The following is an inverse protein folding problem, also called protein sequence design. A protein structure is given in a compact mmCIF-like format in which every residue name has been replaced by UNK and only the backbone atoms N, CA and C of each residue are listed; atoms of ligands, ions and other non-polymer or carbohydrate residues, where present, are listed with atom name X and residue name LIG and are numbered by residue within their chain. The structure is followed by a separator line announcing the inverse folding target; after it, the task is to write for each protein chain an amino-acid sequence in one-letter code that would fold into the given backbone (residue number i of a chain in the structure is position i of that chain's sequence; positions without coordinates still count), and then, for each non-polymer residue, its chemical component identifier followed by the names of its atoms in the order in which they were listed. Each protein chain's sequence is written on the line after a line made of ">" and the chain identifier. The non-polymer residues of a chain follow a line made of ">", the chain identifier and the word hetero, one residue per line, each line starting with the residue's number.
data_IF_532520737346
#
_entry.id   IF_532520737346
#
_cell.length_a   1.000
_cell.length_b   1.000
_cell.length_c   1.000
_cell.angle_alpha   90.00
_cell.angle_beta   90.00
_cell.angle_gamma   90.00
#
_symmetry.space_group_name_H-M   'P 1'
#
loop_
_entity.id
_entity.type
_entity.pdbx_description
1 polymer ?
#
# COMPACT_ATOMS: atom_id res chain seq x y z
N UNK A 1 -36.59 -23.16 -42.34
CA UNK A 1 -35.90 -22.04 -42.84
C UNK A 1 -35.14 -21.63 -41.23
N UNK A 2 -33.98 -22.05 -41.00
CA UNK A 2 -33.01 -22.15 -39.92
C UNK A 2 -31.31 -21.87 -40.18
N UNK A 3 -30.84 -20.99 -39.37
CA UNK A 3 -29.47 -20.58 -39.86
C UNK A 3 -28.61 -21.29 -38.89
N UNK A 4 -27.65 -22.61 -39.45
CA UNK A 4 -26.95 -23.05 -38.35
C UNK A 4 -26.03 -22.23 -38.14
N UNK A 5 -25.62 -21.44 -36.84
CA UNK A 5 -24.34 -20.58 -36.42
C UNK A 5 -23.63 -21.72 -36.24
N UNK A 6 -23.14 -22.10 -37.22
CA UNK A 6 -21.51 -23.41 -37.43
C UNK A 6 -20.27 -22.17 -36.47
N UNK A 7 -20.50 -22.14 -34.98
CA UNK A 7 -19.25 -21.64 -34.07
C UNK A 7 -17.88 -22.93 -34.32
N UNK A 8 -17.93 -23.08 -35.39
CA UNK A 8 -16.40 -24.15 -35.62
C UNK A 8 -15.15 -23.06 -35.23
N UNK A 9 -14.93 -23.30 -34.30
CA UNK A 9 -13.36 -22.37 -33.75
C UNK A 9 -12.40 -23.65 -34.59
N UNK A 10 -12.15 -23.03 -35.71
CA UNK A 10 -10.87 -23.59 -36.45
C UNK A 10 -9.44 -23.92 -35.14
N UNK A 11 -9.68 -24.62 -35.04
CA UNK A 11 -8.11 -25.15 -33.94
C UNK A 11 -7.12 -25.33 -35.18
N UNK A 12 -6.29 -24.23 -35.25
CA UNK A 12 -4.74 -24.33 -36.08
C UNK A 12 -4.07 -22.72 -35.29
N UNK A 13 -3.37 -22.65 -34.92
CA UNK A 13 -2.29 -21.22 -35.28
C UNK A 13 -2.40 -20.50 -33.84
N UNK A 14 -1.21 -20.71 -32.87
CA UNK A 14 -0.94 -19.76 -32.49
C UNK A 14 -1.97 -18.07 -31.32
N UNK A 15 -2.26 -18.58 -30.74
CA UNK A 15 -2.63 -18.02 -29.25
C UNK A 15 -1.90 -16.82 -28.88
N UNK A 16 -1.14 -16.31 -29.72
CA UNK A 16 -0.35 -15.17 -29.02
C UNK A 16 -0.75 -14.53 -28.06
N UNK A 17 -0.70 -14.39 -26.84
CA UNK A 17 -1.54 -14.17 -25.31
C UNK A 17 -1.98 -12.74 -25.73
N UNK A 18 -1.66 -11.87 -26.75
CA UNK A 18 -2.17 -10.76 -27.31
C UNK A 18 -3.55 -9.16 -26.73
N UNK A 19 -4.69 -10.97 -27.45
CA UNK A 19 -5.97 -10.32 -27.57
C UNK A 19 -6.21 -10.71 -26.32
N UNK A 20 -6.08 -9.87 -25.42
CA UNK A 20 -6.16 -10.28 -23.74
C UNK A 20 -5.44 -9.58 -22.70
N UNK A 21 -3.71 -8.62 -23.28
CA UNK A 21 -2.83 -8.24 -22.11
C UNK A 21 -3.78 -7.27 -21.78
N UNK A 22 -3.29 -6.51 -20.42
CA UNK A 22 -3.97 -5.46 -19.28
C UNK A 22 -3.35 -4.55 -19.76
N UNK A 23 -2.51 -4.52 -20.61
CA UNK A 23 -1.54 -3.18 -20.98
C UNK A 23 -2.65 -2.68 -22.29
N UNK A 24 -3.99 -2.78 -22.65
CA UNK A 24 -5.33 -2.47 -23.77
C UNK A 24 -6.28 -1.30 -22.44
N UNK A 25 -5.96 -1.93 -20.82
CA UNK A 25 -6.51 -1.74 -20.15
C UNK A 25 -6.03 -0.61 -18.85
N UNK A 26 -4.57 -0.76 -19.12
CA UNK A 26 -3.83 0.06 -18.28
C UNK A 26 -2.33 0.23 -18.95
N UNK A 27 -2.33 1.13 -20.00
CA UNK A 27 -0.88 1.28 -21.29
C UNK A 27 0.45 1.25 -20.12
N UNK A 28 -0.13 2.45 -18.99
CA UNK A 28 1.19 2.49 -18.24
C UNK A 28 0.86 1.49 -16.72
N UNK A 29 0.48 0.81 -16.80
CA UNK A 29 0.15 -0.29 -15.07
C UNK A 29 1.00 0.12 -14.18
N UNK A 30 0.89 0.29 -13.07
CA UNK A 30 1.03 0.84 -11.85
C UNK A 30 2.53 -0.30 -11.41
N UNK A 31 4.30 -0.34 -11.50
CA UNK A 31 5.11 -0.53 -11.45
C UNK A 31 5.33 -1.08 -9.77
N UNK A 32 4.35 -0.30 -8.84
CA UNK A 32 4.33 -0.04 -7.18
C UNK A 32 3.08 -0.13 -6.70
N UNK A 33 2.74 -0.75 -5.86
CA UNK A 33 1.92 -0.38 -4.86
C UNK A 33 2.30 0.40 -3.27
N UNK A 34 1.93 0.78 -3.04
CA UNK A 34 1.90 1.45 -1.75
C UNK A 34 1.42 1.80 -0.81
N UNK A 35 2.03 2.17 0.84
CA UNK A 35 1.23 2.68 2.24
C UNK A 35 1.90 3.27 3.19
N UNK A 36 1.42 3.99 4.26
CA UNK A 36 1.88 4.15 5.20
C UNK A 36 2.41 3.59 6.19
N UNK A 37 3.10 4.03 7.09
CA UNK A 37 3.89 2.94 8.04
C UNK A 37 3.30 4.39 9.26
N UNK A 38 3.05 3.97 10.51
CA UNK A 38 3.44 4.93 11.68
C UNK A 38 3.64 3.50 12.67
N UNK A 39 4.96 4.26 12.70
CA UNK A 39 5.78 3.44 14.13
C UNK A 39 6.23 4.56 15.18
N UNK A 40 5.99 3.93 16.52
CA UNK A 40 6.39 4.49 17.63
C UNK A 40 7.51 3.63 18.36
N UNK A 41 8.72 4.81 19.19
CA UNK A 41 9.57 4.68 19.90
C UNK A 41 9.01 5.23 21.21
N UNK A 42 9.17 3.87 22.17
CA UNK A 42 8.72 4.19 23.29
C UNK A 42 9.71 5.17 24.46
N UNK A 43 9.53 5.52 25.17
CA UNK A 43 10.48 6.06 26.30
C UNK A 43 11.51 4.66 27.06
N UNK A 44 10.44 3.58 27.06
CA UNK A 44 11.77 2.20 27.01
C UNK A 44 13.21 2.13 26.13
N UNK A 45 12.73 2.97 24.35
CA UNK A 45 13.46 2.92 23.42
C UNK A 45 12.88 1.38 22.57
N UNK A 46 12.21 0.73 22.93
CA UNK A 46 11.12 -0.27 22.36
C UNK A 46 10.86 0.83 21.06
N UNK A 47 10.27 0.04 19.73
CA UNK A 47 9.75 0.40 18.89
C UNK A 47 9.18 -0.49 18.41
N UNK A 48 7.54 0.13 18.20
CA UNK A 48 6.05 -0.56 18.10
C UNK A 48 5.24 -0.15 16.87
N UNK A 49 4.87 -0.85 15.68
CA UNK A 49 4.00 -0.50 14.70
C UNK A 49 2.58 -0.05 15.18
N UNK A 50 2.28 0.91 14.74
CA UNK A 50 0.73 1.64 15.02
C UNK A 50 -0.05 1.41 14.06
N UNK A 51 0.48 1.86 12.94
CA UNK A 51 -0.56 1.51 11.82
C UNK A 51 0.71 1.13 10.35
N UNK A 52 0.32 0.27 9.62
CA UNK A 52 -1.02 -0.35 9.53
C UNK A 52 -0.63 -1.44 11.04
N UNK A 53 -1.72 -1.48 11.92
CA UNK A 53 -1.97 -2.79 13.02
C UNK A 53 -2.18 -3.81 12.83
N UNK A 54 -1.26 -4.76 13.41
CA UNK A 54 -1.47 -6.14 13.93
C UNK A 54 -2.07 -6.07 15.16
N UNK A 55 -2.87 -7.10 15.68
CA UNK A 55 -3.47 -7.41 16.87
C UNK A 55 -2.73 -7.19 17.71
N UNK A 56 -1.12 -7.78 17.79
CA UNK A 56 -0.31 -7.83 18.74
C UNK A 56 0.84 -6.66 18.89
N UNK A 57 0.63 -5.33 17.69
CA UNK A 57 1.46 -4.13 17.72
C UNK A 57 2.81 -4.28 16.94
N UNK A 58 2.82 -5.60 16.61
CA UNK A 58 4.31 -5.99 15.33
C UNK A 58 3.96 -5.03 14.03
N UNK A 59 5.37 -4.48 13.93
CA UNK A 59 5.31 -3.79 12.48
C UNK A 59 5.20 -4.80 11.54
N UNK A 60 4.21 -4.33 10.35
CA UNK A 60 3.76 -4.83 9.78
C UNK A 60 4.34 -4.88 8.28
N UNK A 61 5.65 -5.52 8.08
CA UNK A 61 6.78 -5.41 6.97
C UNK A 61 5.89 -5.01 5.95
N UNK A 62 4.87 -5.70 5.61
CA UNK A 62 3.83 -5.83 4.31
C UNK A 62 2.84 -6.23 4.14
N UNK A 63 1.87 -5.27 4.23
CA UNK A 63 0.29 -5.99 3.59
C UNK A 63 -0.19 -6.67 2.65
N UNK A 64 -1.04 -7.81 2.92
CA UNK A 64 -1.08 -8.30 1.34
C UNK A 64 -1.26 -7.91 0.27
N UNK A 65 -2.17 -6.73 0.12
CA UNK A 65 -2.18 -5.78 -0.94
C UNK A 65 -1.89 -4.56 -0.42
N UNK A 66 -1.93 -3.82 -1.08
CA UNK A 66 -2.29 -2.08 -0.56
C UNK A 66 -3.78 -1.18 -0.31
N UNK A 67 -4.39 -2.42 -0.35
CA UNK A 67 -6.16 -2.15 -0.03
C UNK A 67 -6.60 -2.58 1.31
N UNK A 68 -5.42 -3.58 2.21
CA UNK A 68 -5.82 -3.81 3.08
C UNK A 68 -4.76 -3.16 4.72
N UNK A 69 -3.77 -2.69 4.01
CA UNK A 69 -3.04 -1.66 4.66
C UNK A 69 -4.15 -0.65 5.79
N UNK A 70 -5.01 -0.01 5.01
CA UNK A 70 -5.66 1.11 5.58
C UNK A 70 -7.16 0.06 6.39
N UNK A 71 -7.14 0.69 7.45
CA UNK A 71 -8.46 0.35 8.58
C UNK A 71 -9.80 0.59 7.70
N UNK A 72 -9.83 1.80 6.90
CA UNK A 72 -11.20 2.16 6.30
C UNK A 72 -10.68 2.46 4.87
N UNK A 73 -11.38 3.32 4.31
CA UNK A 73 -11.76 3.85 3.09
C UNK A 73 -11.33 5.64 3.33
N UNK A 74 -11.82 5.77 4.10
CA UNK A 74 -11.21 7.30 4.62
C UNK A 74 -10.12 7.59 5.02
N UNK A 75 -9.42 6.50 5.62
CA UNK A 75 -7.69 6.44 5.64
C UNK A 75 -7.28 6.56 4.86
N UNK A 76 -7.48 5.40 4.00
CA UNK A 76 -6.85 5.14 2.38
C UNK A 76 -6.78 6.56 1.48
N UNK A 77 -8.16 7.34 1.57
CA UNK A 77 -8.55 8.21 0.81
C UNK A 77 -7.27 9.51 1.71
N UNK A 78 -7.43 9.56 3.13
CA UNK A 78 -6.39 10.63 3.48
C UNK A 78 -4.90 10.37 2.99
N UNK A 79 -5.00 9.12 2.97
CA UNK A 79 -2.80 8.72 2.56
C UNK A 79 -2.95 9.01 1.25
N UNK A 80 -3.23 9.15 0.71
CA UNK A 80 -3.94 9.02 -0.96
C UNK A 80 -3.72 10.84 -1.23
N UNK A 81 -4.52 11.78 -0.26
CA UNK A 81 -4.32 13.06 -0.45
C UNK A 81 -2.89 13.97 0.22
N UNK A 82 -2.42 13.10 0.65
CA UNK A 82 -1.41 12.98 1.74
C UNK A 82 -0.15 13.19 1.18
N UNK A 83 0.01 11.62 0.15
CA UNK A 83 0.62 11.28 -0.70
C UNK A 83 1.75 12.66 -1.65
N UNK A 84 0.73 13.30 -2.09
CA UNK A 84 1.20 14.67 -3.10
C UNK A 84 1.67 16.23 -2.18
N UNK A 85 1.58 15.59 -1.05
CA UNK A 85 1.24 17.21 -0.03
C UNK A 85 3.00 17.48 0.78
N UNK A 86 2.69 18.46 1.07
CA UNK A 86 4.03 19.17 1.70
C UNK A 86 4.23 18.30 3.19
N UNK A 87 5.69 18.34 3.66
CA UNK A 87 5.66 17.83 5.13
C UNK A 87 4.77 18.02 6.30
N UNK A 88 3.86 19.51 6.12
CA UNK A 88 2.91 20.41 7.17
C UNK A 88 1.90 19.17 7.30
N UNK A 89 1.28 18.48 6.34
CA UNK A 89 0.23 17.66 6.20
C UNK A 89 0.79 16.00 6.86
N UNK A 90 1.86 15.84 7.61
CA UNK A 90 2.02 14.90 8.53
C UNK A 90 1.92 15.10 9.41
N UNK A 91 2.17 16.52 10.15
CA UNK A 91 2.37 16.48 11.74
C UNK A 91 0.75 16.33 12.28
N UNK A 92 -0.32 16.60 11.69
CA UNK A 92 -1.44 16.16 12.52
C UNK A 92 -1.98 14.60 12.56
N UNK A 93 -1.32 13.84 11.78
CA UNK A 93 -1.33 12.51 11.72
C UNK A 93 -0.43 11.82 13.12
N UNK A 94 0.75 12.00 12.84
CA UNK A 94 1.63 12.28 13.98
C UNK A 94 1.39 12.18 15.26
N UNK A 95 0.62 13.72 15.56
CA UNK A 95 0.29 14.49 16.47
C UNK A 95 -1.31 13.23 17.13
N UNK A 96 -1.91 12.73 16.13
CA UNK A 96 -3.18 11.84 16.04
C UNK A 96 -2.67 10.94 16.88
N UNK A 97 -1.44 10.45 16.14
CA UNK A 97 -0.50 8.77 16.94
C UNK A 97 0.08 9.00 18.47
N UNK A 98 0.80 9.93 18.68
CA UNK A 98 0.75 10.00 19.58
C UNK A 98 -0.06 9.93 21.04
N UNK A 99 -1.33 10.87 20.56
CA UNK A 99 -2.44 10.57 21.66
C UNK A 99 -3.26 9.35 21.57
N UNK A 100 -2.94 8.69 20.47
CA UNK A 100 -3.95 7.30 20.86
C UNK A 100 -2.88 6.08 20.79
N UNK A 101 -1.99 5.83 21.29
CA UNK A 101 -0.88 5.24 21.52
C UNK A 101 -1.39 4.79 22.97
N UNK A 102 -1.26 3.70 23.57
CA UNK A 102 -1.76 3.30 25.18
C UNK A 102 -0.93 2.83 25.78
N UNK A 103 0.44 3.63 25.58
CA UNK A 103 1.81 3.54 26.18
C UNK A 103 2.55 5.05 26.30
N UNK A 104 3.61 5.03 27.01
CA UNK A 104 4.41 6.41 27.06
C UNK A 104 5.49 6.06 25.71
N UNK A 105 4.80 7.23 24.91
CA UNK A 105 5.71 7.50 22.97
C UNK A 105 6.79 8.60 23.82
N UNK A 106 7.97 8.31 22.89
CA UNK A 106 9.22 9.28 22.55
C UNK A 106 9.03 10.34 21.52
N UNK A 107 8.79 9.26 20.22
CA UNK A 107 8.58 9.63 19.24
C UNK A 107 8.09 8.66 18.21
N UNK A 108 7.39 9.57 17.34
CA UNK A 108 6.33 8.71 16.65
C UNK A 108 7.48 9.07 14.58
N UNK A 109 7.68 8.01 14.25
CA UNK A 109 8.20 7.89 12.95
C UNK A 109 7.15 7.54 11.99
N UNK A 110 6.37 8.73 10.69
CA UNK A 110 5.16 8.18 9.51
C UNK A 110 6.69 8.13 8.00
N UNK A 111 6.33 7.33 7.73
CA UNK A 111 6.49 6.49 6.30
C UNK A 111 5.77 5.93 5.38
N UNK A 112 6.45 6.17 3.92
CA UNK A 112 5.74 5.97 3.13
C UNK A 112 6.34 4.88 2.51
N UNK A 113 5.64 3.63 2.35
CA UNK A 113 6.53 2.44 1.72
C UNK A 113 5.96 1.94 0.18
N UNK A 114 7.12 2.03 -0.49
CA UNK A 114 6.68 1.12 -2.44
C UNK A 114 6.78 0.00 -2.32
N UNK A 115 5.94 -0.64 -2.64
CA UNK A 115 6.49 -2.33 -3.37
C UNK A 115 6.76 -2.33 -4.53
N UNK A 116 7.46 -2.83 -5.27
CA UNK A 116 7.42 -2.89 -6.66
C UNK A 116 7.21 -4.05 -7.24
N UNK A 117 6.23 -4.10 -8.38
CA UNK A 117 5.34 -4.89 -8.47
C UNK A 117 5.41 -5.53 -10.06
N UNK A 118 5.62 -6.74 -10.55
CA UNK A 118 5.46 -7.35 -11.55
C UNK A 118 3.81 -8.11 -11.96
N UNK A 119 4.17 -8.52 -12.65
CA UNK A 119 2.95 -9.52 -13.31
C UNK A 119 2.14 -10.41 -12.66
N UNK A 120 3.28 -10.91 -11.67
CA UNK A 120 2.92 -12.18 -10.67
C UNK A 120 3.12 -11.54 -9.11
N UNK A 121 3.17 -10.33 -8.79
CA UNK A 121 3.20 -10.08 -7.83
C UNK A 121 3.95 -9.06 -7.41
N UNK A 122 4.51 -8.81 -6.17
CA UNK A 122 5.35 -8.30 -5.16
C UNK A 122 6.69 -8.91 -5.67
N UNK A 123 7.94 -8.00 -6.45
CA UNK A 123 8.85 -7.63 -6.61
C UNK A 123 10.18 -7.20 -5.43
N UNK A 124 10.98 -7.44 -5.36
CA UNK A 124 12.21 -7.03 -4.58
C UNK A 124 11.90 -6.73 -3.19
N UNK A 125 12.37 -5.87 -2.40
CA UNK A 125 12.33 -5.27 -1.17
C UNK A 125 11.05 -4.04 -0.94
N UNK A 126 10.85 -3.71 -0.33
CA UNK A 126 9.88 -2.72 -0.22
C UNK A 126 11.31 -1.89 -0.14
N UNK A 127 10.74 -0.24 -0.95
CA UNK A 127 11.61 0.70 -0.67
C UNK A 127 10.92 1.66 0.41
N UNK A 128 11.36 2.38 1.37
CA UNK A 128 11.00 2.41 2.67
C UNK A 128 11.32 4.30 2.94
N UNK A 129 10.60 5.12 2.48
CA UNK A 129 11.02 6.58 2.56
C UNK A 129 10.35 7.26 3.77
N UNK A 130 10.99 7.90 4.86
CA UNK A 130 10.59 8.40 6.01
C UNK A 130 9.72 10.25 5.18
N UNK A 131 9.11 10.45 6.11
CA UNK A 131 8.31 11.39 5.43
C UNK A 131 8.58 12.72 6.97
N UNK A 132 8.19 12.45 8.08
CA UNK A 132 8.40 12.91 9.47
C UNK A 132 8.72 12.07 10.70
N UNK A 133 9.84 12.46 11.47
CA UNK A 133 9.82 12.45 13.22
C UNK A 133 9.19 13.24 14.36
N UNK A 134 8.27 13.14 14.50
CA UNK A 134 8.20 13.81 15.35
C UNK A 134 7.67 13.33 16.89
N UNK A 135 8.41 14.17 17.67
CA UNK A 135 8.46 13.84 19.01
C UNK A 135 6.84 14.05 19.66
N UNK A 136 6.95 12.58 20.48
CA UNK A 136 5.50 13.22 21.78
C UNK A 136 5.87 13.66 22.99
#
# INVERSE_FOLDING_TARGET
>A
MGIPLTDSLDQNGETDGEIGSWSFFAPNPPDAYSWYTVEATLESGETIGVFPRRHDGVRLDRPPDGTTAYPSTLWMRYGTDVRYADDTYYEPAAEFSCAHVDRAVDRVTISHVEQPVGPSGPTGEPDRQERIEYAC
#
